data_IF_019362993073
#
_entry.id   IF_019362993073
#
_cell.length_a   1.000
_cell.length_b   1.000
_cell.length_c   1.000
_cell.angle_alpha   90.00
_cell.angle_beta   90.00
_cell.angle_gamma   90.00
#
_symmetry.space_group_name_H-M   'P 1'
#
loop_
_entity.id
_entity.type
_entity.pdbx_description
1 polymer ?
#
# COMPACT_ATOMS: atom_id res chain seq x y z
N UNK A 1 5.11 -19.83 12.12
CA UNK A 1 6.46 -19.29 10.72
C UNK A 1 5.70 -19.40 9.52
N UNK A 2 4.79 -20.19 9.19
CA UNK A 2 3.95 -20.30 7.88
C UNK A 2 2.82 -19.30 7.75
N UNK A 3 2.41 -19.17 9.09
CA UNK A 3 1.45 -17.77 8.66
C UNK A 3 1.51 -16.59 8.73
N UNK A 4 2.47 -16.19 9.06
CA UNK A 4 3.39 -14.77 9.11
C UNK A 4 3.90 -14.49 7.79
N UNK A 5 4.57 -15.04 6.94
CA UNK A 5 5.10 -15.72 5.49
C UNK A 5 3.68 -15.01 5.25
N UNK A 6 2.69 -16.09 4.99
CA UNK A 6 1.42 -15.61 4.14
C UNK A 6 0.96 -14.63 4.13
N UNK A 7 0.74 -13.78 5.33
CA UNK A 7 0.29 -12.92 5.38
C UNK A 7 0.89 -11.81 5.12
N UNK A 8 2.40 -11.51 5.36
CA UNK A 8 3.28 -10.65 4.45
C UNK A 8 2.98 -10.66 2.72
N UNK A 9 2.97 -11.65 2.29
CA UNK A 9 2.92 -12.32 0.90
C UNK A 9 1.41 -11.25 0.41
N UNK A 10 0.63 -11.28 0.94
CA UNK A 10 -1.03 -10.81 1.00
C UNK A 10 -0.78 -9.55 1.18
N UNK A 11 0.20 -8.99 2.39
CA UNK A 11 0.01 -7.52 2.17
C UNK A 11 0.78 -6.92 1.22
N UNK A 12 1.69 -7.43 0.72
CA UNK A 12 2.67 -7.08 -0.16
C UNK A 12 1.87 -7.01 -1.69
N UNK A 13 1.24 -8.06 -1.90
CA UNK A 13 0.24 -8.35 -3.07
C UNK A 13 -1.24 -7.32 -2.64
N UNK A 14 -1.55 -6.55 -2.33
CA UNK A 14 -2.20 -5.63 -1.74
C UNK A 14 -1.97 -4.43 -2.29
N UNK A 15 -0.68 -4.00 -1.73
CA UNK A 15 0.31 -2.98 -1.62
C UNK A 15 0.55 -2.62 -3.28
N UNK A 16 0.94 -3.52 -4.00
CA UNK A 16 1.25 -3.55 -5.14
C UNK A 16 0.47 -2.99 -6.21
N UNK A 17 -0.89 -3.91 -5.90
CA UNK A 17 -2.50 -3.44 -6.26
C UNK A 17 -3.11 -2.27 -6.40
N UNK A 18 -2.98 -2.34 -5.14
CA UNK A 18 -3.49 -0.51 -4.72
C UNK A 18 -2.85 0.55 -5.01
N UNK A 19 -1.20 0.38 -5.19
CA UNK A 19 -0.01 1.39 -6.36
C UNK A 19 -0.07 1.72 -7.41
N UNK A 20 -0.38 0.68 -8.25
CA UNK A 20 -0.86 0.38 -9.60
C UNK A 20 -2.29 1.36 -10.18
N UNK A 21 -3.13 1.08 -9.24
CA UNK A 21 -4.38 1.48 -8.78
C UNK A 21 -4.25 3.03 -8.71
N UNK A 22 -3.76 2.85 -7.90
CA UNK A 22 -3.71 4.65 -7.46
C UNK A 22 -2.69 5.58 -8.67
N UNK A 23 -1.66 4.78 -9.64
CA UNK A 23 -1.13 5.38 -10.66
C UNK A 23 -2.10 5.65 -11.58
N UNK A 24 -3.56 4.94 -12.05
CA UNK A 24 -4.33 4.56 -12.87
C UNK A 24 -5.21 5.45 -12.42
N UNK A 25 -5.51 5.62 -11.21
CA UNK A 25 -6.52 6.85 -11.11
C UNK A 25 -5.59 8.39 -11.24
N UNK A 26 -4.70 8.62 -10.84
CA UNK A 26 -3.73 10.28 -10.87
C UNK A 26 -3.83 10.19 -12.60
N UNK A 27 -3.84 8.53 -13.22
CA UNK A 27 -3.88 9.69 -14.58
C UNK A 27 -4.86 9.75 -15.33
N UNK A 28 -5.87 9.32 -14.46
CA UNK A 28 -7.46 9.54 -14.95
C UNK A 28 -7.68 10.89 -14.57
N UNK A 29 -7.28 11.24 -13.33
CA UNK A 29 -7.70 12.23 -13.05
C UNK A 29 -8.85 12.33 -12.14
N UNK A 30 -8.88 11.09 -11.62
CA UNK A 30 -9.95 10.34 -10.70
C UNK A 30 -9.38 10.68 -8.99
N UNK A 31 -9.91 11.90 -8.41
CA UNK A 31 -9.36 12.04 -7.44
C UNK A 31 -9.99 11.35 -6.15
N UNK A 32 -11.23 10.95 -6.59
CA UNK A 32 -11.86 10.13 -5.44
C UNK A 32 -11.29 8.85 -5.51
N UNK A 33 -10.91 8.44 -6.38
CA UNK A 33 -10.48 6.64 -6.64
C UNK A 33 -9.02 6.71 -5.94
N UNK A 34 -8.32 7.88 -6.23
CA UNK A 34 -6.90 8.26 -5.85
C UNK A 34 -6.62 7.84 -3.98
N UNK A 35 -8.06 8.98 -3.70
CA UNK A 35 -7.86 9.21 -1.84
C UNK A 35 -8.62 7.50 -1.15
N UNK A 36 -9.11 6.92 -2.08
CA UNK A 36 -9.60 5.60 -1.92
C UNK A 36 -8.59 4.56 -1.70
N UNK A 37 -7.56 4.48 -3.08
CA UNK A 37 -6.41 3.91 -2.79
C UNK A 37 -5.00 4.21 -1.96
N UNK A 38 -4.90 5.74 -1.29
CA UNK A 38 -4.47 5.74 -0.11
C UNK A 38 -5.05 5.31 1.10
N UNK A 39 -6.28 5.37 1.54
CA UNK A 39 -6.52 4.95 2.43
C UNK A 39 -6.60 3.15 2.71
N UNK A 40 -6.14 2.34 1.53
CA UNK A 40 -5.88 1.12 1.60
C UNK A 40 -4.23 0.62 1.95
N UNK A 41 -3.21 1.73 1.69
CA UNK A 41 -1.66 1.78 1.60
C UNK A 41 -1.27 2.38 2.79
N UNK A 42 -2.30 2.63 3.60
CA UNK A 42 -2.25 3.41 5.00
C UNK A 42 -2.57 2.27 5.97
N UNK A 43 -3.31 1.76 6.01
CA UNK A 43 -4.11 0.59 6.82
C UNK A 43 -2.69 -0.29 6.95
N UNK A 44 -2.17 -0.84 5.44
CA UNK A 44 -1.20 -2.19 5.50
C UNK A 44 -0.01 -1.30 5.93
N UNK A 45 0.01 0.06 5.87
CA UNK A 45 1.66 0.65 6.66
C UNK A 45 1.14 0.59 8.67
N UNK A 46 -0.05 0.81 8.69
CA UNK A 46 -0.37 0.80 10.31
C UNK A 46 -0.47 -0.96 10.78
N UNK A 47 -0.92 -2.11 9.46
CA UNK A 47 -0.76 -3.30 10.06
C UNK A 47 0.81 -3.44 10.11
N UNK A 48 1.88 -3.08 8.96
CA UNK A 48 3.10 -3.17 9.31
C UNK A 48 3.60 -2.70 10.69
N UNK A 49 3.35 -1.90 11.11
CA UNK A 49 3.92 -0.95 12.05
C UNK A 49 3.45 -2.03 13.32
N UNK A 50 1.84 -2.58 13.44
CA UNK A 50 1.45 -3.02 14.33
C UNK A 50 2.34 -4.65 14.73
N UNK A 51 2.74 -5.16 13.51
CA UNK A 51 2.99 -6.40 13.56
C UNK A 51 4.71 -6.51 13.71
N UNK A 52 5.27 -5.19 13.54
CA UNK A 52 6.50 -4.78 13.62
C UNK A 52 7.51 -5.83 12.29
N UNK A 53 6.56 -5.36 11.30
CA UNK A 53 7.31 -6.27 10.12
C UNK A 53 8.30 -4.88 8.98
N UNK A 54 9.27 -4.69 9.17
CA UNK A 54 9.84 -3.50 7.84
C UNK A 54 8.57 -3.34 6.94
N UNK A 55 9.04 -2.12 6.48
CA UNK A 55 7.99 -1.70 5.26
C UNK A 55 8.37 -1.69 4.24
N UNK A 56 9.80 -2.48 4.15
CA UNK A 56 10.40 -3.21 2.66
C UNK A 56 9.97 -4.68 2.63
N UNK A 57 9.66 -5.14 3.97
CA UNK A 57 8.92 -6.64 3.48
C UNK A 57 7.55 -6.53 2.77
N UNK A 58 6.86 -5.44 2.41
CA UNK A 58 5.29 -5.57 2.53
C UNK A 58 5.25 -4.91 1.18
N UNK A 59 6.88 -4.34 0.79
CA UNK A 59 6.83 -3.53 -1.07
C UNK A 59 6.03 -1.86 -0.92
N UNK A 60 6.28 -2.02 0.48
CA UNK A 60 6.41 0.00 0.50
C UNK A 60 7.48 0.70 0.72
N UNK A 61 8.50 0.20 0.50
CA UNK A 61 10.02 0.71 0.80
C UNK A 61 10.00 1.74 -1.23
N UNK A 62 10.38 3.36 -0.49
CA UNK A 62 9.97 4.07 -1.59
C UNK A 62 8.85 4.20 -2.22
N UNK A 63 7.38 3.98 -2.11
CA UNK A 63 6.83 4.40 -1.65
C UNK A 63 5.86 6.03 -1.29
N UNK A 64 6.46 6.69 -1.44
CA UNK A 64 5.94 8.24 -1.26
C UNK A 64 4.61 8.63 -1.10
N UNK A 65 3.58 7.99 -0.22
CA UNK A 65 2.39 8.32 -0.02
C UNK A 65 1.56 9.87 0.13
N UNK A 66 2.79 10.22 0.18
CA UNK A 66 2.56 11.85 0.09
C UNK A 66 2.71 12.64 -1.14
N UNK A 67 3.37 11.45 -1.98
CA UNK A 67 3.45 12.24 -3.37
C UNK A 67 2.13 11.72 -4.76
N UNK A 68 0.50 11.47 -4.06
CA UNK A 68 -0.11 11.17 -4.33
C UNK A 68 -1.38 12.49 -4.22
N UNK A 69 -1.16 12.94 -3.19
CA UNK A 69 -1.92 13.60 -2.67
C UNK A 69 -1.65 15.32 -3.25
N UNK A 70 -2.50 15.92 -3.02
CA UNK A 70 -2.62 17.38 -4.15
C UNK A 70 -1.58 18.18 -3.59
#
# INVERSE_FOLDING_TARGET
MSEQIDYQILLQEVVKTAVEAARRAKHKGDQGALYAYYDIIDVVKTQAEVMDVPLSEVGLDGVDVDTFLP
#
